data_IF_528746236692
#
_entry.id   IF_528746236692
#
_cell.length_a   1.000
_cell.length_b   1.000
_cell.length_c   1.000
_cell.angle_alpha   90.00
_cell.angle_beta   90.00
_cell.angle_gamma   90.00
#
_symmetry.space_group_name_H-M   'P 1'
#
loop_
_entity.id
_entity.type
_entity.pdbx_description
1 polymer ?
#
# COMPACT_ATOMS: atom_id res chain seq x y z
N UNK A 1 9.58 2.59 18.23
CA UNK A 1 8.29 1.80 18.84
C UNK A 1 8.58 -0.02 18.85
N UNK A 2 8.62 -0.28 17.63
CA UNK A 2 9.03 -1.86 16.98
C UNK A 2 10.17 -2.75 18.57
N UNK A 3 11.54 -1.93 18.05
CA UNK A 3 12.53 -2.61 18.52
C UNK A 3 12.29 -2.34 20.26
N UNK A 4 11.64 -1.28 20.84
CA UNK A 4 11.39 -1.30 21.86
C UNK A 4 10.38 -1.92 22.95
N UNK A 5 9.40 -2.28 21.68
CA UNK A 5 8.40 -3.26 22.56
C UNK A 5 9.24 -5.08 22.21
N UNK A 6 9.79 -5.39 21.47
CA UNK A 6 10.01 -6.35 20.43
C UNK A 6 11.93 -6.75 21.10
N UNK A 7 12.47 -5.97 21.29
CA UNK A 7 13.45 -6.52 21.14
C UNK A 7 14.29 -5.89 20.34
N UNK A 8 16.02 -6.00 20.23
CA UNK A 8 17.36 -5.63 19.41
C UNK A 8 17.60 -6.48 18.01
N UNK A 9 17.28 -7.63 18.48
CA UNK A 9 18.11 -8.53 17.50
C UNK A 9 17.32 -8.42 16.10
N UNK A 10 18.42 -8.92 15.30
CA UNK A 10 18.51 -8.63 14.07
C UNK A 10 17.10 -9.23 13.08
N UNK A 11 16.61 -10.40 13.79
CA UNK A 11 15.36 -10.78 13.49
C UNK A 11 14.07 -10.56 13.78
N UNK A 12 14.34 -10.29 14.64
CA UNK A 12 13.46 -8.97 15.05
C UNK A 12 12.95 -7.80 14.08
N UNK A 13 14.01 -7.03 14.38
CA UNK A 13 13.96 -5.92 13.32
C UNK A 13 13.49 -6.53 11.47
N UNK A 14 14.11 -7.22 11.01
CA UNK A 14 13.45 -8.00 9.78
C UNK A 14 12.04 -8.49 10.05
N UNK A 15 11.70 -8.94 10.90
CA UNK A 15 10.23 -9.09 11.23
C UNK A 15 9.08 -8.47 10.80
N UNK A 16 9.56 -7.00 11.29
CA UNK A 16 8.41 -6.20 10.84
C UNK A 16 8.15 -5.44 9.20
N UNK A 17 9.71 -6.07 8.61
CA UNK A 17 9.60 -6.22 6.85
C UNK A 17 8.50 -7.16 6.66
N UNK A 18 8.80 -8.16 6.95
CA UNK A 18 7.99 -9.60 6.73
C UNK A 18 6.72 -9.41 7.19
N UNK A 19 6.08 -8.94 8.31
CA UNK A 19 4.46 -8.28 8.54
C UNK A 19 3.79 -7.82 7.73
N UNK A 20 4.89 -6.36 7.13
CA UNK A 20 4.45 -5.12 6.22
C UNK A 20 4.29 -6.24 4.97
N UNK A 21 5.44 -6.73 4.40
CA UNK A 21 5.16 -7.14 3.06
C UNK A 21 3.63 -8.01 3.17
N UNK A 22 3.06 -9.17 4.08
CA UNK A 22 2.07 -10.30 4.18
C UNK A 22 0.45 -8.74 4.20
N UNK A 23 0.69 -7.89 4.92
CA UNK A 23 -0.42 -6.53 4.66
C UNK A 23 -0.58 -6.03 3.53
N UNK A 24 1.13 -6.14 3.17
CA UNK A 24 0.72 -5.38 1.84
C UNK A 24 0.09 -6.28 0.32
N UNK A 25 1.04 -7.68 0.17
CA UNK A 25 -0.43 -8.82 -0.38
C UNK A 25 -1.51 -8.64 -0.56
N UNK A 26 -2.02 -8.92 1.04
CA UNK A 26 -3.07 -9.01 1.01
C UNK A 26 -4.36 -7.55 1.26
N UNK A 27 -3.77 -6.39 1.07
CA UNK A 27 -4.26 -5.10 0.82
C UNK A 27 -4.00 -4.94 -0.87
N UNK A 28 -3.44 -5.47 -1.51
CA UNK A 28 -3.04 -5.65 -3.01
C UNK A 28 -4.36 -6.52 -3.62
N UNK A 29 -4.02 -7.96 -2.87
CA UNK A 29 -5.70 -8.80 -3.27
C UNK A 29 -6.94 -7.97 -3.42
N UNK A 30 -7.04 -6.78 -2.22
CA UNK A 30 -8.29 -6.12 -2.00
C UNK A 30 -8.27 -5.29 -2.70
N UNK A 31 -7.18 -4.67 -2.91
CA UNK A 31 -7.46 -3.32 -4.24
C UNK A 31 -7.24 -3.78 -5.84
N UNK A 32 -6.70 -4.82 -6.02
CA UNK A 32 -7.43 -5.22 -7.29
C UNK A 32 -8.69 -5.85 -7.47
N UNK A 33 -9.48 -7.01 -6.25
CA UNK A 33 -10.12 -7.38 -6.35
C UNK A 33 -11.34 -6.33 -6.67
N UNK A 34 -11.10 -4.98 -5.55
CA UNK A 34 -12.56 -4.08 -5.81
C UNK A 34 -12.07 -3.52 -7.09
N UNK A 35 -11.02 -3.24 -8.02
CA UNK A 35 -11.27 -1.83 -9.36
C UNK A 35 -10.90 -3.09 -10.44
N UNK A 36 -11.37 -4.51 -10.26
CA UNK A 36 -11.81 -5.14 -11.53
C UNK A 36 -12.26 -6.50 -10.59
N UNK A 37 -12.10 -7.51 -10.46
CA UNK A 37 -12.89 -8.53 -9.98
C UNK A 37 -11.81 -9.91 -9.39
N UNK A 38 -12.11 -10.47 -8.39
CA UNK A 38 -11.49 -11.80 -7.74
C UNK A 38 -11.01 -12.55 -8.21
N UNK A 39 -10.84 -12.97 -9.62
CA UNK A 39 -10.12 -13.69 -10.34
C UNK A 39 -8.79 -12.59 -10.58
N UNK A 40 -8.93 -11.44 -11.18
CA UNK A 40 -7.93 -10.74 -11.40
C UNK A 40 -7.05 -10.59 -10.20
N UNK A 41 -7.80 -10.49 -9.30
CA UNK A 41 -6.88 -9.90 -7.77
C UNK A 41 -6.34 -11.83 -7.45
N UNK A 42 -6.71 -12.02 -7.63
CA UNK A 42 -5.73 -13.71 -7.54
C UNK A 42 -4.33 -14.00 -8.35
N UNK A 43 -4.81 -13.50 -9.54
CA UNK A 43 -3.70 -13.67 -10.46
C UNK A 43 -2.52 -12.28 -10.14
N UNK A 44 -3.21 -11.34 -9.96
CA UNK A 44 -1.90 -10.06 -9.63
C UNK A 44 -1.61 -10.20 -8.18
N UNK A 45 -2.25 -11.01 -6.97
CA UNK A 45 -1.41 -11.55 -5.93
C UNK A 45 -0.40 -12.62 -6.26
N UNK A 46 -0.53 -13.39 -6.93
CA UNK A 46 0.29 -14.11 -7.18
C UNK A 46 1.35 -13.78 -8.30
N UNK A 47 1.24 -12.98 -8.67
CA UNK A 47 2.22 -12.22 -9.80
C UNK A 47 3.40 -11.60 -8.59
N UNK A 48 2.74 -10.74 -8.20
CA UNK A 48 2.91 -9.75 -7.24
C UNK A 48 4.29 -10.84 -5.85
N UNK A 49 3.46 -11.59 -5.61
CA UNK A 49 4.35 -12.75 -4.56
C UNK A 49 4.88 -13.49 -4.62
N UNK A 50 4.98 -14.09 -6.26
CA UNK A 50 6.35 -14.09 -6.86
C UNK A 50 7.20 -13.40 -7.39
N UNK A 51 7.48 -12.16 -7.55
CA UNK A 51 8.47 -11.27 -8.14
C UNK A 51 10.01 -10.84 -7.27
N UNK A 52 10.81 -11.91 -7.65
CA UNK A 52 11.72 -11.68 -6.97
C UNK A 52 12.14 -10.50 -6.10
N UNK A 53 11.86 -9.28 -6.88
CA UNK A 53 12.67 -8.30 -5.91
C UNK A 53 11.57 -8.09 -5.17
N UNK A 54 9.98 -8.14 -5.16
CA UNK A 54 9.13 -8.42 -4.04
C UNK A 54 9.59 -9.02 -2.56
N UNK A 55 9.95 -10.66 -2.91
CA UNK A 55 10.64 -11.49 -1.87
C UNK A 55 11.22 -11.26 -1.65
N UNK A 56 12.42 -10.31 -2.31
CA UNK A 56 13.93 -9.87 -1.89
C UNK A 56 13.58 -8.90 -0.83
N UNK A 57 13.01 -8.22 -0.65
CA UNK A 57 12.50 -7.07 -0.08
C UNK A 57 11.76 -7.56 1.63
N UNK A 58 11.25 -8.95 1.32
CA UNK A 58 10.53 -9.00 2.94
C UNK A 58 11.36 -9.69 3.97
N UNK A 59 12.21 -9.54 3.67
CA UNK A 59 13.76 -9.84 4.49
C UNK A 59 14.25 -8.54 5.03
N UNK A 60 14.84 -7.85 4.16
CA UNK A 60 15.18 -6.50 4.44
C UNK A 60 14.77 -5.78 5.80
N UNK A 61 15.65 -4.87 5.81
CA UNK A 61 15.17 -3.94 6.84
C UNK A 61 15.48 -2.73 7.12
N UNK A 62 14.41 -2.56 5.69
CA UNK A 62 14.56 -1.24 4.81
C UNK A 62 12.60 -1.04 4.81
N UNK A 63 12.75 0.61 4.44
CA UNK A 63 11.11 1.05 4.40
C UNK A 63 10.15 0.79 3.19
N UNK A 64 10.93 -0.09 2.10
CA UNK A 64 10.32 -0.67 0.99
C UNK A 64 8.94 -1.25 1.33
N UNK A 65 9.07 -2.33 2.26
CA UNK A 65 7.79 -3.23 2.50
C UNK A 65 7.03 -2.82 3.07
N UNK A 66 7.15 -1.24 4.07
CA UNK A 66 6.03 -0.39 4.62
C UNK A 66 5.58 0.07 3.88
N UNK A 67 6.56 0.71 2.37
CA UNK A 67 5.99 1.94 1.61
C UNK A 67 5.24 1.21 0.90
N UNK A 68 5.33 -0.01 0.53
CA UNK A 68 4.51 -0.91 -0.72
C UNK A 68 3.17 -0.64 0.22
N UNK A 69 3.47 -1.35 1.10
CA UNK A 69 2.03 -1.39 1.97
C UNK A 69 1.08 0.19 1.93
N UNK A 70 1.82 1.36 2.29
CA UNK A 70 0.93 2.43 2.02
C UNK A 70 0.89 2.98 0.79
N UNK A 71 1.59 3.17 -0.34
CA UNK A 71 1.37 3.16 -1.66
C UNK A 71 -0.13 2.35 -2.13
N UNK A 72 -0.02 0.78 -2.03
CA UNK A 72 -1.44 0.28 -2.36
C UNK A 72 -2.77 0.51 -1.54
N UNK A 73 -2.25 1.07 -0.09
CA UNK A 73 -3.48 1.49 0.81
C UNK A 73 -3.94 2.72 0.47
N UNK A 74 -2.94 3.77 0.09
CA UNK A 74 -3.55 5.11 -0.31
C UNK A 74 -4.42 4.69 -1.81
N UNK A 75 -3.80 4.08 -2.81
CA UNK A 75 -4.29 3.54 -3.96
C UNK A 75 -5.93 3.20 -3.19
N UNK A 76 -6.10 2.07 -2.44
CA UNK A 76 -7.34 1.52 -2.20
C UNK A 76 -8.80 2.72 -1.62
N UNK A 77 -7.53 3.22 -0.31
CA UNK A 77 -8.43 4.16 0.53
C UNK A 77 -9.05 5.20 -0.58
N UNK A 78 -8.20 5.89 -1.73
CA UNK A 78 -8.62 6.80 -2.24
C UNK A 78 -10.17 6.36 -3.70
N UNK A 79 -9.65 5.47 -3.96
CA UNK A 79 -10.88 4.20 -4.50
C UNK A 79 -12.01 4.21 -3.89
N UNK A 80 -12.03 3.64 -2.88
CA UNK A 80 -13.40 3.81 -1.71
C UNK A 80 -13.87 5.22 -1.45
N UNK A 81 -12.81 5.68 -1.15
CA UNK A 81 -13.53 7.23 -0.72
C UNK A 81 -13.93 8.19 -2.60
N UNK A 82 -13.84 7.60 -3.54
CA UNK A 82 -14.08 8.45 -5.30
C UNK A 82 -15.50 7.94 -5.18
N UNK A 83 -15.84 6.58 -5.13
CA UNK A 83 -16.94 5.60 -5.06
C UNK A 83 -18.02 6.41 -3.99
N UNK A 84 -17.60 6.47 -2.48
CA UNK A 84 -18.38 6.35 -1.95
C UNK A 84 -17.89 7.67 -0.46
N UNK A 85 -18.02 8.57 -0.75
CA UNK A 85 -17.54 9.63 0.44
C UNK A 85 -17.66 9.50 1.37
N UNK A 86 -16.65 9.30 2.14
CA UNK A 86 -17.26 9.04 3.76
C UNK A 86 -15.87 9.71 4.61
N UNK A 87 -16.06 10.08 5.39
CA UNK A 87 -15.01 10.42 6.50
C UNK A 87 -13.60 9.31 6.90
N UNK A 88 -14.35 8.37 7.10
CA UNK A 88 -12.95 7.08 7.40
C UNK A 88 -12.41 6.69 5.90
N UNK A 89 -12.43 7.08 5.15
CA UNK A 89 -12.14 7.25 3.75
C UNK A 89 -11.29 7.85 3.60
N UNK A 90 -11.45 9.21 3.97
CA UNK A 90 -10.85 10.52 3.89
C UNK A 90 -9.79 10.36 4.89
N UNK A 91 -10.28 10.07 5.96
CA UNK A 91 -9.07 9.91 7.28
C UNK A 91 -7.75 8.72 6.60
N UNK A 92 -8.15 7.51 6.18
CA UNK A 92 -7.30 6.54 5.70
C UNK A 92 -6.68 7.14 4.59
N UNK A 93 -6.98 7.82 3.29
CA UNK A 93 -6.18 8.22 2.62
C UNK A 93 -5.30 9.18 2.98
N UNK A 94 -5.50 10.64 3.77
CA UNK A 94 -4.65 10.86 4.29
C UNK A 94 -3.30 9.90 5.23
N UNK A 95 -4.23 9.21 5.99
CA UNK A 95 -2.75 8.57 7.02
C UNK A 95 -2.24 7.67 5.56
N UNK A 96 -2.55 6.78 5.11
CA UNK A 96 -1.78 5.96 4.08
C UNK A 96 -0.78 7.13 2.92
N UNK A 97 -1.32 7.90 3.06
CA UNK A 97 -0.79 9.28 1.46
C UNK A 97 0.41 9.59 2.49
N UNK A 98 0.35 10.24 3.57
CA UNK A 98 1.54 10.91 4.68
C UNK A 98 2.85 10.57 5.18
N UNK A 99 1.65 8.89 6.40
CA UNK A 99 3.26 8.28 6.72
C UNK A 99 3.78 7.72 5.78
N UNK A 100 3.49 7.03 4.52
CA UNK A 100 4.67 6.68 4.23
C UNK A 100 5.63 7.19 3.01
N UNK A 101 5.00 8.58 2.23
CA UNK A 101 5.70 9.74 1.94
C UNK A 101 6.93 9.98 3.16
N UNK A 102 6.48 10.17 4.14
CA UNK A 102 7.69 10.57 5.34
C UNK A 102 8.66 9.72 5.57
N UNK A 103 8.58 8.28 5.06
CA UNK A 103 9.26 7.28 5.34
C UNK A 103 10.34 7.60 3.73
N UNK A 104 10.02 7.75 2.76
CA UNK A 104 10.38 7.61 1.83
C UNK A 104 9.82 8.20 0.27
N UNK A 105 10.96 9.41 -0.70
CA UNK A 105 9.87 10.39 -1.24
C UNK A 105 9.67 9.68 -2.19
N UNK A 106 9.56 8.63 -3.08
CA UNK A 106 9.09 7.57 -3.69
C UNK A 106 7.52 7.52 -4.07
N UNK A 107 7.23 7.73 -2.72
CA UNK A 107 5.56 7.96 -2.92
C UNK A 107 4.91 9.40 -3.39
N UNK A 108 5.96 10.16 -3.87
CA UNK A 108 5.41 11.44 -4.67
C UNK A 108 5.20 10.81 -6.72
N UNK A 109 5.41 9.45 -6.77
CA UNK A 109 5.15 9.18 -7.84
C UNK A 109 3.59 8.50 -7.88
N UNK A 110 3.48 7.81 -6.76
CA UNK A 110 2.27 7.58 -6.64
C UNK A 110 1.52 8.67 -6.88
N UNK A 111 1.38 9.65 -5.63
CA UNK A 111 0.50 11.18 -6.12
C UNK A 111 0.48 11.46 -7.39
N UNK A 112 1.46 11.50 -7.74
CA UNK A 112 1.41 12.19 -9.38
C UNK A 112 0.33 11.48 -10.22
N UNK A 113 1.03 9.40 -9.76
CA UNK A 113 -0.22 8.49 -10.62
C UNK A 113 -1.59 9.22 -10.19
N UNK A 114 -1.96 9.20 -8.83
CA UNK A 114 -3.33 9.31 -8.32
C UNK A 114 -3.56 11.29 -9.04
N UNK A 115 -3.16 11.94 -9.26
CA UNK A 115 -3.48 13.64 -9.73
C UNK A 115 -3.96 13.46 -10.71
N UNK A 116 -3.17 12.34 -11.96
CA UNK A 116 -3.73 12.10 -13.29
C UNK A 116 -4.70 11.05 -13.25
N UNK A 117 -4.78 10.16 -12.52
CA UNK A 117 -6.03 9.09 -12.70
C UNK A 117 -7.40 10.18 -12.27
N UNK A 118 -7.42 10.68 -11.32
CA UNK A 118 -8.22 11.96 -11.14
C UNK A 118 -8.65 12.52 -11.77
N UNK A 119 -7.87 13.43 -12.64
CA UNK A 119 -8.39 14.12 -13.41
C UNK A 119 -8.77 13.77 -14.99
N UNK A 120 -8.45 12.21 -15.48
CA UNK A 120 -9.12 11.74 -16.33
C UNK A 120 -10.01 10.63 -15.80
N UNK A 121 -10.09 10.31 -14.68
CA UNK A 121 -11.20 9.52 -14.65
C UNK A 121 -12.55 9.56 -14.07
N UNK A 122 -12.26 10.93 -12.97
CA UNK A 122 -13.19 11.48 -11.99
C UNK A 122 -14.23 12.80 -12.33
N UNK A 123 -15.39 12.53 -12.89
CA UNK A 123 -16.33 13.18 -13.14
C UNK A 123 -17.23 13.64 -11.72
N UNK A 124 -16.91 14.89 -11.65
CA UNK A 124 -17.63 15.59 -10.57
C UNK A 124 -18.76 15.94 -10.93
N UNK A 125 -19.72 15.30 -10.92
CA UNK A 125 -21.27 16.23 -10.83
C UNK A 125 -21.75 17.02 -10.38
N UNK A 126 -21.53 18.16 -10.96
CA UNK A 126 -21.79 19.35 -10.14
C UNK A 126 -23.20 19.49 -9.59
#
# INVERSE_FOLDING_TARGET
>A
MWVIAFGHTETIVRFLSTLTTVLTLAMFYRFTSDLFDKQTGRIALFMLGTLSIFVFYTHEARPYAALAFGAVGFQWALLRFIRRPNRTYALLTLALGVIPFYQHPFLLYVYGAQVVAILLFVRWNR
#
